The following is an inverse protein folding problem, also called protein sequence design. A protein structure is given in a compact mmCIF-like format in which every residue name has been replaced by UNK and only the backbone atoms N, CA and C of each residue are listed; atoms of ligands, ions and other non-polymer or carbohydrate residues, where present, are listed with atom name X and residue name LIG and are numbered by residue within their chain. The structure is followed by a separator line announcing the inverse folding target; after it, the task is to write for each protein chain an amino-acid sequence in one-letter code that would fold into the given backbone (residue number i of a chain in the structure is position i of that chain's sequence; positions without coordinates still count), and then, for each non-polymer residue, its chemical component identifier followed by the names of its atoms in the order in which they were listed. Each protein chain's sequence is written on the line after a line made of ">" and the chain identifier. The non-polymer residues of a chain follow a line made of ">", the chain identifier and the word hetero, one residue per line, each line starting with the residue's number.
data_IF_873375245129
#
_entry.id   IF_873375245129
#
_cell.length_a   1.000
_cell.length_b   1.000
_cell.length_c   1.000
_cell.angle_alpha   90.00
_cell.angle_beta   90.00
_cell.angle_gamma   90.00
#
_symmetry.space_group_name_H-M   'P 1'
#
loop_
_entity.id
_entity.type
_entity.pdbx_description
1 polymer ?
#
# COMPACT_ATOMS: atom_id res chain seq x y z
N UNK A 1 -17.31 -13.55 14.62
CA UNK A 1 -18.40 -13.73 13.62
C UNK A 1 -18.33 -15.15 13.02
N UNK A 2 -19.20 -15.95 13.18
CA UNK A 2 -18.85 -17.17 12.28
C UNK A 2 -19.54 -17.24 10.58
N UNK A 3 -18.76 -17.36 9.71
CA UNK A 3 -19.25 -17.94 8.07
C UNK A 3 -20.27 -18.50 8.25
N UNK A 4 -21.64 -17.80 7.70
CA UNK A 4 -22.71 -18.49 7.03
C UNK A 4 -22.79 -18.70 5.32
N UNK A 5 -22.12 -19.63 4.81
CA UNK A 5 -22.39 -19.72 3.12
C UNK A 5 -24.06 -19.21 2.79
N UNK A 6 -24.77 -19.61 3.10
CA UNK A 6 -26.01 -18.71 2.64
C UNK A 6 -26.44 -17.38 2.20
N UNK A 7 -25.56 -16.81 3.14
CA UNK A 7 -25.56 -15.39 2.90
C UNK A 7 -24.37 -14.25 2.57
N UNK A 8 -23.15 -15.69 2.77
CA UNK A 8 -21.86 -14.61 2.99
C UNK A 8 -21.34 -15.21 1.00
N UNK A 9 -21.83 -14.52 0.23
CA UNK A 9 -21.48 -14.94 -1.08
C UNK A 9 -20.27 -13.61 -1.48
N UNK A 10 -19.41 -14.14 -1.03
CA UNK A 10 -18.12 -13.40 -1.12
C UNK A 10 -17.59 -14.40 -2.23
N UNK A 11 -17.69 -13.75 -3.39
CA UNK A 11 -17.22 -13.98 -4.68
C UNK A 11 -15.37 -13.84 -4.99
N UNK A 12 -14.29 -14.77 -5.23
CA UNK A 12 -13.17 -14.10 -5.14
C UNK A 12 -12.74 -13.23 -6.28
N UNK A 13 -12.19 -12.02 -6.10
CA UNK A 13 -11.82 -11.62 -6.45
C UNK A 13 -10.33 -11.92 -7.47
N UNK A 14 -9.79 -13.27 -7.04
CA UNK A 14 -8.50 -13.91 -7.60
C UNK A 14 -8.89 -14.32 -8.86
N UNK A 15 -7.42 -14.42 -9.47
CA UNK A 15 -7.86 -15.41 -10.73
C UNK A 15 -7.85 -16.68 -10.82
N UNK A 16 -8.53 -17.34 -11.45
CA UNK A 16 -8.63 -18.84 -11.02
C UNK A 16 -7.50 -19.56 -11.60
N UNK A 17 -6.73 -20.41 -10.90
CA UNK A 17 -5.37 -21.39 -11.26
C UNK A 17 -4.60 -20.38 -11.16
N UNK A 18 -4.36 -18.92 -10.99
CA UNK A 18 -3.21 -18.32 -10.92
C UNK A 18 -2.27 -18.56 -9.65
N UNK A 19 -1.09 -18.63 -9.78
CA UNK A 19 0.19 -19.13 -8.78
C UNK A 19 0.52 -17.52 -8.11
N UNK A 20 -0.11 -16.45 -7.05
CA UNK A 20 0.04 -15.71 -6.54
C UNK A 20 1.64 -15.65 -5.47
N UNK A 21 2.13 -16.70 -6.14
CA UNK A 21 3.80 -17.13 -4.94
C UNK A 21 4.65 -16.74 -6.17
N UNK A 22 4.29 -16.41 -7.47
CA UNK A 22 5.53 -15.58 -8.86
C UNK A 22 5.76 -14.86 -8.27
N UNK A 23 6.48 -14.27 -8.92
CA UNK A 23 7.16 -12.85 -9.16
C UNK A 23 5.93 -12.20 -10.13
N UNK A 24 5.97 -11.05 -9.39
CA UNK A 24 4.59 -9.47 -10.19
C UNK A 24 5.32 -8.71 -9.87
N UNK A 25 4.65 -7.62 -10.49
CA UNK A 25 4.45 -6.10 -10.16
C UNK A 25 2.87 -5.96 -9.99
N UNK A 26 3.24 -5.09 -8.88
CA UNK A 26 2.01 -4.45 -7.85
C UNK A 26 2.09 -2.95 -8.06
N UNK A 27 0.82 -2.30 -8.56
CA UNK A 27 0.56 -1.07 -8.52
C UNK A 27 0.11 -0.90 -6.81
N UNK A 28 0.17 -0.06 -5.63
CA UNK A 28 -0.71 -0.30 -4.35
C UNK A 28 -1.28 1.39 -3.99
N UNK A 29 -1.81 1.52 -3.63
CA UNK A 29 -2.30 2.97 -3.41
C UNK A 29 -2.93 2.52 -1.47
N UNK A 30 -2.56 3.29 -0.58
CA UNK A 30 -2.47 3.41 0.84
C UNK A 30 -2.80 4.99 1.12
N UNK A 31 -4.46 4.74 1.27
CA UNK A 31 -5.15 6.10 1.63
C UNK A 31 -5.05 6.29 3.41
N UNK A 32 -4.79 7.30 3.84
CA UNK A 32 -5.11 7.52 4.95
C UNK A 32 -5.93 7.34 5.46
N UNK A 33 -6.49 7.13 6.97
CA UNK A 33 -8.04 7.49 7.44
C UNK A 33 -8.88 8.81 7.19
N UNK A 34 -9.77 8.24 6.51
CA UNK A 34 -10.84 9.81 6.02
C UNK A 34 -10.53 10.29 4.84
N UNK A 35 -8.87 9.81 4.32
CA UNK A 35 -8.35 10.63 3.21
C UNK A 35 -7.81 11.67 4.00
N UNK A 36 -7.38 12.05 4.95
CA UNK A 36 -6.60 13.30 6.00
C UNK A 36 -5.49 13.56 4.86
N UNK A 37 -5.15 14.73 4.65
CA UNK A 37 -3.56 15.23 4.26
C UNK A 37 -2.42 15.10 5.30
N UNK A 38 -2.61 14.50 5.92
CA UNK A 38 -1.75 14.44 7.10
C UNK A 38 0.32 14.19 6.72
N UNK A 39 0.36 13.78 5.81
CA UNK A 39 1.95 13.65 5.55
C UNK A 39 2.25 14.59 5.19
N UNK A 40 1.95 15.56 4.12
CA UNK A 40 2.91 16.16 3.68
C UNK A 40 1.65 18.01 4.05
N UNK A 41 2.59 18.97 3.72
CA UNK A 41 1.89 20.49 3.62
C UNK A 41 2.56 21.27 2.33
N UNK A 42 1.46 21.96 1.49
CA UNK A 42 2.38 22.73 0.23
C UNK A 42 2.73 23.76 0.66
N UNK A 43 4.19 23.85 0.59
CA UNK A 43 4.64 25.18 1.10
C UNK A 43 5.70 25.89 -0.72
N UNK A 44 4.98 27.00 -0.99
CA UNK A 44 5.71 27.35 -2.14
C UNK A 44 5.26 26.98 -3.60
N UNK A 45 4.01 26.19 -3.65
CA UNK A 45 4.01 25.21 -4.69
C UNK A 45 4.34 24.14 -4.88
N UNK A 46 5.25 23.38 -3.69
CA UNK A 46 5.82 22.39 -3.93
C UNK A 46 4.93 21.85 -2.49
N UNK A 47 5.11 20.16 -2.29
CA UNK A 47 4.18 19.37 -1.62
C UNK A 47 5.71 18.71 -1.01
N UNK A 48 5.94 19.17 0.45
CA UNK A 48 6.85 19.13 1.42
C UNK A 48 6.61 18.23 2.64
N UNK A 49 6.86 16.88 2.41
CA UNK A 49 6.89 15.97 3.67
C UNK A 49 7.14 16.54 5.32
N UNK A 50 6.04 16.25 6.31
CA UNK A 50 6.05 16.58 7.44
C UNK A 50 6.96 15.49 8.34
N UNK A 51 6.71 15.31 9.48
CA UNK A 51 7.35 14.51 10.22
C UNK A 51 6.05 12.96 10.50
N UNK A 52 5.25 13.40 10.00
CA UNK A 52 4.62 11.92 9.31
C UNK A 52 4.71 11.03 8.31
N UNK A 53 4.94 12.32 7.34
CA UNK A 53 5.13 11.63 5.77
C UNK A 53 6.42 11.40 5.55
N UNK A 54 7.43 12.15 6.52
CA UNK A 54 9.07 11.58 6.22
C UNK A 54 9.12 10.22 7.08
N UNK A 55 8.13 9.56 7.53
CA UNK A 55 8.03 8.34 8.68
C UNK A 55 7.33 7.56 7.74
N UNK A 56 6.32 7.77 6.81
CA UNK A 56 6.17 7.13 5.64
C UNK A 56 7.11 6.59 4.44
N UNK A 57 7.99 7.77 4.49
CA UNK A 57 8.67 7.22 3.22
C UNK A 57 10.09 6.14 3.90
N UNK A 58 10.69 6.58 5.22
CA UNK A 58 11.56 5.90 5.95
C UNK A 58 10.81 4.23 5.74
N UNK A 59 9.51 4.06 6.72
CA UNK A 59 9.33 2.54 6.71
C UNK A 59 9.14 1.99 4.77
N UNK A 60 8.67 3.20 4.14
CA UNK A 60 8.75 2.53 2.58
C UNK A 60 9.92 1.71 2.54
N UNK A 61 11.27 2.78 2.04
CA UNK A 61 12.36 2.39 1.84
C UNK A 61 12.94 0.92 2.37
N UNK A 62 12.80 0.96 3.42
CA UNK A 62 12.85 -0.26 5.03
C UNK A 62 12.57 -1.00 4.12
N UNK A 63 11.57 -1.33 3.53
CA UNK A 63 10.69 -2.64 3.13
C UNK A 63 11.63 -3.90 2.49
N UNK A 64 12.42 -2.83 0.98
CA UNK A 64 13.63 -3.73 0.47
C UNK A 64 14.29 -4.49 1.43
N UNK A 65 14.49 -3.48 2.17
CA UNK A 65 15.85 -3.84 3.36
C UNK A 65 15.48 -4.93 3.86
N UNK A 66 14.40 -5.01 4.60
CA UNK A 66 14.06 -6.08 5.18
C UNK A 66 13.43 -7.34 4.89
N UNK A 67 12.57 -7.01 3.36
CA UNK A 67 12.02 -7.90 2.57
C UNK A 67 13.21 -8.20 1.26
N UNK A 68 13.60 -9.06 0.95
CA UNK A 68 14.68 -9.37 0.16
C UNK A 68 14.31 -9.78 -1.27
N UNK A 69 12.89 -10.43 -1.01
CA UNK A 69 12.42 -10.58 -2.06
C UNK A 69 11.19 -10.02 -2.99
N UNK A 70 11.41 -7.97 -2.44
CA UNK A 70 10.82 -7.07 -2.60
C UNK A 70 11.90 -5.97 -3.43
N UNK A 71 11.59 -5.58 -4.71
CA UNK A 71 11.89 -4.59 -4.95
C UNK A 71 10.94 -3.33 -4.78
N UNK A 72 11.42 -2.17 -4.75
CA UNK A 72 10.89 -0.76 -4.70
C UNK A 72 10.90 -0.38 -6.06
N UNK A 73 10.01 0.50 -6.75
CA UNK A 73 9.75 1.18 -7.83
C UNK A 73 9.39 1.81 -7.70
N UNK A 74 9.35 3.17 -8.41
CA UNK A 74 8.47 4.72 -8.19
C UNK A 74 7.64 5.08 -7.35
N UNK A 75 7.80 5.77 -6.46
CA UNK A 75 6.60 6.07 -5.33
C UNK A 75 6.51 7.60 -5.39
N UNK A 76 5.34 7.72 -3.83
CA UNK A 76 5.20 8.97 -3.51
C UNK A 76 4.51 8.85 -2.47
N UNK A 77 4.48 10.05 -1.48
CA UNK A 77 3.91 9.86 -0.27
C UNK A 77 3.08 11.06 -0.26
#
# INVERSE_FOLDING_TARGET
>A
MKFNPDIHHRKSIRLKNYDYSQNGAYFITICTNERKMIFSEIINEHSELNPLGKIVENEWLMTSEIRKDIILDEYIV
#
